data_IF_363884285539
#
_entry.id   IF_363884285539
#
_cell.length_a   1.000
_cell.length_b   1.000
_cell.length_c   1.000
_cell.angle_alpha   90.00
_cell.angle_beta   90.00
_cell.angle_gamma   90.00
#
_symmetry.space_group_name_H-M   'P 1'
#
loop_
_entity.id
_entity.type
_entity.pdbx_description
1 polymer ?
#
# COMPACT_ATOMS: atom_id res chain seq x y z
N UNK A 1 -67.74 39.79 -25.60
CA UNK A 1 -67.46 39.11 -26.49
C UNK A 1 -65.92 38.72 -26.31
N UNK A 2 -65.73 37.43 -25.89
CA UNK A 2 -63.90 37.29 -25.85
C UNK A 2 -63.48 37.57 -27.42
N UNK A 3 -62.48 38.58 -27.50
CA UNK A 3 -62.07 38.64 -29.19
C UNK A 3 -61.83 37.15 -29.61
N UNK A 4 -62.35 36.81 -30.75
CA UNK A 4 -62.15 35.64 -31.72
C UNK A 4 -61.08 35.19 -31.57
N UNK A 5 -59.78 36.31 -31.71
CA UNK A 5 -58.44 35.95 -31.88
C UNK A 5 -58.22 34.97 -30.36
N UNK A 6 -58.20 35.35 -29.39
CA UNK A 6 -58.41 34.78 -27.76
C UNK A 6 -59.09 33.20 -27.70
N UNK A 7 -60.09 32.99 -28.57
CA UNK A 7 -60.39 31.47 -28.58
C UNK A 7 -59.44 31.03 -29.99
N UNK A 8 -59.01 31.54 -30.81
CA UNK A 8 -58.14 30.87 -31.42
C UNK A 8 -56.94 30.66 -30.92
N UNK A 9 -56.17 30.92 -30.16
CA UNK A 9 -55.23 30.84 -29.52
C UNK A 9 -55.03 29.48 -28.36
N UNK A 10 -56.62 30.19 -27.77
CA UNK A 10 -56.78 28.89 -26.32
C UNK A 10 -57.01 27.55 -27.23
N UNK A 11 -57.49 27.57 -28.18
CA UNK A 11 -57.55 25.90 -28.83
C UNK A 11 -56.70 25.25 -30.07
N UNK A 12 -55.38 26.90 -29.92
CA UNK A 12 -54.03 25.95 -30.52
C UNK A 12 -53.25 25.44 -29.38
N UNK A 13 -53.47 26.19 -28.15
CA UNK A 13 -52.95 25.27 -27.38
C UNK A 13 -53.45 24.19 -26.53
N UNK A 14 -55.10 24.10 -26.49
CA UNK A 14 -55.31 22.83 -25.85
C UNK A 14 -54.86 21.45 -27.24
N UNK A 15 -55.03 22.28 -28.39
CA UNK A 15 -54.29 21.03 -30.00
C UNK A 15 -53.40 20.34 -29.30
N UNK A 16 -52.25 21.09 -29.23
CA UNK A 16 -51.20 21.18 -29.43
C UNK A 16 -50.35 20.30 -27.40
N UNK A 17 -51.50 20.69 -26.27
CA UNK A 17 -51.07 20.10 -25.03
C UNK A 17 -51.55 18.52 -25.31
N UNK A 18 -52.85 18.24 -25.79
CA UNK A 18 -53.52 16.95 -26.06
C UNK A 18 -52.25 16.40 -27.15
N UNK A 19 -51.97 16.85 -28.05
CA UNK A 19 -50.87 16.10 -28.93
C UNK A 19 -49.51 15.64 -28.05
N UNK A 20 -49.09 16.60 -27.08
CA UNK A 20 -47.73 15.89 -26.23
C UNK A 20 -48.31 15.28 -24.92
N UNK A 21 -49.65 15.37 -24.29
CA UNK A 21 -50.13 14.25 -23.51
C UNK A 21 -50.03 12.84 -24.50
N UNK A 22 -50.50 12.87 -25.74
CA UNK A 22 -50.63 11.44 -26.00
C UNK A 22 -49.34 10.91 -26.51
N UNK A 23 -47.99 11.61 -26.52
CA UNK A 23 -47.49 11.60 -26.75
C UNK A 23 -46.44 10.99 -25.52
N UNK A 24 -46.46 11.41 -24.49
CA UNK A 24 -46.26 10.85 -23.16
C UNK A 24 -46.95 9.99 -22.56
N UNK A 25 -48.21 10.08 -22.88
CA UNK A 25 -49.01 8.64 -22.19
C UNK A 25 -48.70 7.11 -22.86
N UNK A 26 -48.00 7.48 -24.14
CA UNK A 26 -47.75 6.63 -24.95
C UNK A 26 -46.31 6.19 -24.34
N UNK A 27 -45.31 6.97 -24.30
CA UNK A 27 -44.25 6.76 -23.74
C UNK A 27 -44.26 5.74 -22.16
N UNK A 28 -45.21 6.54 -21.22
CA UNK A 28 -45.78 5.87 -19.97
C UNK A 28 -45.77 4.36 -20.03
N UNK A 29 -46.73 4.24 -21.18
CA UNK A 29 -47.20 2.97 -21.08
C UNK A 29 -46.65 2.00 -21.73
N UNK A 30 -45.34 2.78 -22.57
CA UNK A 30 -44.20 1.51 -22.84
C UNK A 30 -43.20 1.55 -21.54
N UNK A 31 -43.25 2.23 -21.08
CA UNK A 31 -42.59 2.32 -19.56
C UNK A 31 -42.79 0.81 -18.98
N UNK A 32 -44.32 0.84 -18.59
CA UNK A 32 -44.55 0.17 -17.93
C UNK A 32 -44.74 -1.28 -18.23
N UNK A 33 -44.64 -1.53 -19.25
CA UNK A 33 -44.78 -2.99 -20.35
C UNK A 33 -43.51 -3.32 -20.39
N UNK A 34 -42.17 -2.46 -20.22
CA UNK A 34 -40.63 -2.84 -20.11
C UNK A 34 -40.75 -2.94 -18.68
N UNK A 35 -41.25 -2.77 -17.70
CA UNK A 35 -40.60 -3.10 -16.11
C UNK A 35 -41.71 -4.24 -15.83
N UNK A 36 -42.91 -4.45 -16.20
CA UNK A 36 -43.59 -5.41 -16.40
C UNK A 36 -42.42 -6.75 -16.81
N UNK A 37 -42.28 -6.54 -18.05
CA UNK A 37 -40.91 -7.52 -18.55
C UNK A 37 -40.06 -7.77 -17.72
N UNK A 38 -39.43 -6.87 -17.28
CA UNK A 38 -38.41 -6.74 -15.92
C UNK A 38 -38.96 -7.88 -14.66
N UNK A 39 -40.22 -7.95 -14.28
CA UNK A 39 -40.85 -8.51 -12.98
C UNK A 39 -41.00 -10.17 -13.76
N UNK A 40 -41.48 -10.47 -15.11
CA UNK A 40 -41.63 -11.97 -15.71
C UNK A 40 -40.17 -12.44 -15.97
N UNK A 41 -38.80 -11.90 -15.89
CA UNK A 41 -37.45 -11.99 -16.04
C UNK A 41 -36.83 -12.42 -15.02
N UNK A 42 -37.04 -11.63 -13.97
CA UNK A 42 -36.51 -11.40 -12.66
C UNK A 42 -37.27 -12.40 -11.67
N UNK A 43 -38.76 -12.34 -11.97
CA UNK A 43 -39.57 -13.35 -11.35
C UNK A 43 -40.10 -12.76 -10.19
N UNK A 44 -40.43 -11.18 -10.15
CA UNK A 44 -40.99 -10.91 -9.09
C UNK A 44 -42.69 -10.26 -9.56
N UNK A 45 -43.35 -9.70 -8.42
CA UNK A 45 -43.99 -9.14 -8.85
C UNK A 45 -44.12 -7.51 -9.15
N UNK A 46 -44.54 -6.86 -10.21
CA UNK A 46 -44.19 -5.47 -10.95
C UNK A 46 -45.10 -4.41 -9.83
N UNK A 47 -46.23 -4.90 -9.29
CA UNK A 47 -47.23 -4.41 -8.93
C UNK A 47 -47.14 -4.46 -7.43
N UNK A 48 -46.51 -5.23 -6.75
CA UNK A 48 -45.73 -4.79 -5.38
C UNK A 48 -44.45 -4.58 -4.47
N UNK A 49 -44.11 -4.09 -6.01
CA UNK A 49 -42.35 -3.29 -5.84
C UNK A 49 -42.36 -1.71 -7.20
N UNK A 50 -42.34 -0.68 -6.36
CA UNK A 50 -42.44 0.75 -7.17
C UNK A 50 -41.04 0.69 -8.00
N UNK A 51 -41.22 0.84 -9.17
CA UNK A 51 -40.15 1.70 -10.01
C UNK A 51 -38.82 2.19 -9.35
N UNK A 52 -39.34 3.19 -8.85
CA UNK A 52 -38.11 3.59 -7.74
C UNK A 52 -37.44 2.62 -6.67
N UNK A 53 -38.15 2.14 -6.11
CA UNK A 53 -37.71 0.93 -5.22
C UNK A 53 -36.83 0.27 -5.65
N UNK A 54 -36.81 -0.43 -6.89
CA UNK A 54 -36.29 -1.82 -7.28
C UNK A 54 -35.17 -1.20 -8.14
N UNK A 55 -35.01 0.13 -9.28
CA UNK A 55 -33.86 0.66 -9.19
C UNK A 55 -33.22 1.30 -8.39
N UNK A 56 -33.74 1.97 -7.01
CA UNK A 56 -32.86 2.02 -6.06
C UNK A 56 -31.95 1.49 -5.32
N UNK A 57 -32.83 0.17 -5.07
CA UNK A 57 -32.03 -1.32 -4.80
C UNK A 57 -31.10 -1.51 -5.54
N UNK A 58 -31.00 -1.67 -6.89
CA UNK A 58 -30.07 -2.37 -7.91
C UNK A 58 -29.10 -1.15 -7.93
N UNK A 59 -29.20 -0.09 -7.74
CA UNK A 59 -27.99 0.99 -7.90
C UNK A 59 -27.45 0.83 -6.66
N UNK A 60 -28.27 0.70 -5.22
CA UNK A 60 -27.48 0.62 -4.23
C UNK A 60 -26.43 -0.38 -4.38
N UNK A 61 -26.88 -1.84 -4.97
CA UNK A 61 -25.94 -3.18 -4.86
C UNK A 61 -24.89 -3.12 -5.57
N UNK A 62 -25.03 -2.32 -6.42
CA UNK A 62 -23.94 -1.89 -7.82
C UNK A 62 -23.05 -1.25 -6.91
N UNK A 63 -23.66 -0.40 -6.47
CA UNK A 63 -22.22 0.44 -5.52
C UNK A 63 -21.88 -0.50 -4.31
N UNK A 64 -22.37 -1.21 -3.69
CA UNK A 64 -22.19 -1.85 -2.50
C UNK A 64 -20.75 -3.24 -3.25
N UNK A 65 -20.99 -3.83 -4.39
CA UNK A 65 -20.71 -4.44 -5.32
C UNK A 65 -19.28 -4.16 -5.37
N UNK A 66 -19.24 -2.72 -6.34
CA UNK A 66 -17.90 -1.88 -6.51
C UNK A 66 -17.22 -2.13 -5.03
N UNK A 67 -17.70 -1.28 -4.13
CA UNK A 67 -16.94 -1.44 -3.04
C UNK A 67 -16.72 -2.84 -1.87
N UNK A 68 -17.15 -3.75 -2.65
CA UNK A 68 -16.63 -4.67 -2.10
C UNK A 68 -15.92 -5.65 -2.86
N UNK A 69 -15.53 -5.30 -4.69
CA UNK A 69 -14.69 -5.74 -4.99
C UNK A 69 -12.90 -4.60 -4.36
N UNK A 70 -13.42 -3.69 -4.69
CA UNK A 70 -12.04 -2.29 -3.87
C UNK A 70 -11.60 -3.24 -2.78
N UNK A 71 -12.48 -3.73 -1.65
CA UNK A 71 -12.55 -4.11 -0.45
C UNK A 71 -11.59 -5.19 -0.80
N UNK A 72 -12.12 -6.43 -1.48
CA UNK A 72 -11.32 -7.73 -2.03
C UNK A 72 -9.63 -7.12 -1.84
N UNK A 73 -9.68 -6.43 -3.52
CA UNK A 73 -7.96 -6.08 -4.02
C UNK A 73 -7.44 -5.38 -2.39
N UNK A 74 -7.92 -4.74 -1.87
CA UNK A 74 -6.88 -4.19 -0.74
C UNK A 74 -6.59 -5.55 0.27
N UNK A 75 -7.63 -6.13 0.62
CA UNK A 75 -7.17 -7.59 1.59
C UNK A 75 -6.32 -8.52 0.88
N UNK A 76 -6.15 -8.59 -0.26
CA UNK A 76 -5.37 -9.78 -1.15
C UNK A 76 -3.68 -9.05 -1.10
N UNK A 77 -3.81 -7.68 -1.16
CA UNK A 77 -2.60 -6.72 -1.16
C UNK A 77 -2.23 -6.87 0.35
N UNK A 78 -2.55 -6.77 1.27
CA UNK A 78 -2.11 -6.96 2.53
C UNK A 78 -1.91 -8.00 3.36
N UNK A 79 -2.92 -8.95 2.80
CA UNK A 79 -2.64 -10.79 3.28
C UNK A 79 -1.10 -10.71 2.34
N UNK A 80 -0.61 -10.34 1.46
CA UNK A 80 0.84 -10.98 0.91
C UNK A 80 1.86 -10.14 1.61
N UNK A 81 1.19 -9.07 2.03
CA UNK A 81 2.45 -7.74 2.70
C UNK A 81 2.97 -8.33 3.88
N UNK A 82 1.54 -8.81 4.76
CA UNK A 82 1.80 -9.74 5.44
C UNK A 82 2.58 -10.95 6.12
N UNK A 83 2.08 -11.95 4.89
CA UNK A 83 2.53 -12.92 4.55
C UNK A 83 4.65 -12.61 4.18
N UNK A 84 4.76 -11.60 3.23
CA UNK A 84 6.22 -11.29 2.86
C UNK A 84 6.87 -10.75 4.08
N UNK A 85 6.05 -10.05 5.60
CA UNK A 85 6.95 -9.83 6.26
C UNK A 85 6.64 -11.03 7.65
N UNK A 86 6.21 -11.56 7.91
CA UNK A 86 6.64 -13.03 8.56
C UNK A 86 7.68 -13.78 7.81
N UNK A 87 7.54 -14.16 6.95
CA UNK A 87 9.04 -15.11 5.66
C UNK A 87 10.05 -13.90 6.22
N UNK A 88 10.56 -13.02 6.07
CA UNK A 88 11.24 -11.83 6.36
C UNK A 88 11.96 -12.26 7.61
N UNK A 89 11.00 -11.88 8.98
CA UNK A 89 11.23 -11.83 10.05
C UNK A 89 11.77 -13.52 10.50
N UNK A 90 11.15 -14.79 10.03
CA UNK A 90 11.43 -15.72 10.27
C UNK A 90 13.28 -16.41 9.72
N UNK A 91 12.84 -15.86 8.65
CA UNK A 91 14.53 -16.01 8.17
C UNK A 91 15.54 -14.96 8.71
N UNK A 92 15.32 -14.01 9.01
CA UNK A 92 15.92 -13.46 10.13
C UNK A 92 16.65 -13.97 11.31
N UNK A 93 15.55 -13.88 12.06
CA UNK A 93 15.62 -15.40 13.47
C UNK A 93 16.38 -16.64 12.92
N UNK A 94 16.10 -17.49 11.63
CA UNK A 94 16.73 -18.13 11.54
C UNK A 94 18.28 -18.24 11.37
N UNK A 95 18.76 -17.26 10.57
CA UNK A 95 20.32 -16.81 10.43
C UNK A 95 20.64 -15.91 11.69
N UNK A 96 20.35 -15.30 12.79
CA UNK A 96 20.54 -15.02 13.90
C UNK A 96 20.75 -16.10 14.99
N UNK A 97 20.15 -17.19 14.88
CA UNK A 97 20.11 -18.13 15.62
C UNK A 97 21.45 -19.16 15.01
N UNK A 98 21.90 -19.35 13.78
CA UNK A 98 22.76 -20.21 12.73
C UNK A 98 23.90 -19.66 13.41
N UNK A 99 24.29 -18.11 13.69
CA UNK A 99 25.32 -17.11 13.81
C UNK A 99 25.44 -17.50 14.89
N UNK A 100 24.94 -17.73 15.99
CA UNK A 100 24.81 -17.65 17.56
C UNK A 100 25.44 -19.46 17.66
N UNK A 101 24.75 -20.36 17.05
CA UNK A 101 25.52 -21.08 16.88
C UNK A 101 26.84 -21.30 16.66
N UNK A 102 27.12 -21.47 15.61
CA UNK A 102 28.70 -21.53 14.95
C UNK A 102 29.60 -20.38 15.49
N UNK A 103 29.40 -19.45 16.60
CA UNK A 103 29.66 -18.66 17.33
C UNK A 103 30.31 -19.47 18.30
N UNK A 104 28.96 -20.08 19.02
CA UNK A 104 28.70 -20.73 20.12
C UNK A 104 30.30 -22.16 19.76
N UNK A 105 29.87 -22.93 18.91
CA UNK A 105 31.03 -23.98 18.06
C UNK A 105 32.62 -23.71 18.18
N UNK A 106 32.88 -22.64 18.14
CA UNK A 106 34.09 -21.38 17.84
C UNK A 106 34.50 -21.43 19.38
N UNK A 107 33.35 -20.98 20.38
CA UNK A 107 33.86 -19.72 21.79
C UNK A 107 33.35 -21.58 22.42
N UNK A 108 33.72 -22.69 22.27
CA UNK A 108 33.17 -23.53 23.89
C UNK A 108 34.48 -23.06 25.08
N UNK A 109 33.83 -22.23 25.78
CA UNK A 109 34.61 -21.92 26.88
C UNK A 109 34.39 -22.15 27.98
N UNK A 110 33.63 -23.31 28.18
CA UNK A 110 32.88 -24.20 29.22
C UNK A 110 33.35 -25.46 29.58
N UNK A 111 34.48 -25.93 28.74
CA UNK A 111 35.00 -27.36 29.09
C UNK A 111 36.00 -26.50 29.95
N UNK A 112 35.97 -26.94 30.68
CA UNK A 112 37.21 -26.98 31.96
C UNK A 112 37.99 -28.14 31.49
N UNK A 113 39.25 -27.61 30.85
CA UNK A 113 39.96 -29.17 31.00
C UNK A 113 40.96 -29.05 29.68
N UNK A 114 40.85 -28.22 28.37
CA UNK A 114 42.22 -27.89 27.70
C UNK A 114 42.60 -26.89 27.37
N UNK A 115 43.75 -25.76 28.00
CA UNK A 115 44.32 -24.83 28.09
C UNK A 115 45.31 -25.01 26.84
N UNK A 116 45.74 -26.00 26.39
CA UNK A 116 46.56 -25.96 25.15
C UNK A 116 46.56 -26.46 23.86
N UNK A 117 45.26 -26.12 23.58
CA UNK A 117 44.35 -25.86 22.26
C UNK A 117 43.77 -24.77 21.80
N UNK A 118 43.04 -24.06 22.41
CA UNK A 118 42.44 -22.92 22.61
C UNK A 118 43.57 -22.40 21.45
N UNK A 119 44.39 -21.27 22.15
CA UNK A 119 45.16 -20.57 20.96
C UNK A 119 45.43 -20.76 19.41
N UNK A 120 45.94 -21.93 19.30
CA UNK A 120 46.52 -22.78 18.08
C UNK A 120 44.68 -22.78 17.04
N UNK A 121 43.86 -23.24 17.99
CA UNK A 121 42.54 -22.83 16.77
C UNK A 121 42.38 -21.86 16.88
N UNK A 122 42.78 -20.42 17.38
CA UNK A 122 42.05 -19.24 17.59
C UNK A 122 42.80 -18.84 16.11
N UNK A 123 44.44 -18.97 16.39
CA UNK A 123 45.27 -18.53 15.04
C UNK A 123 45.11 -19.30 13.95
N UNK A 124 44.50 -20.15 14.25
CA UNK A 124 43.97 -20.74 12.79
C UNK A 124 42.98 -20.27 12.17
N UNK A 125 41.93 -20.08 12.92
CA UNK A 125 40.50 -19.28 12.66
C UNK A 125 41.01 -17.88 11.90
N UNK A 126 41.93 -17.26 12.20
CA UNK A 126 42.26 -15.94 12.27
C UNK A 126 42.86 -16.18 10.41
N UNK A 127 43.97 -17.02 10.84
CA UNK A 127 44.84 -17.54 8.84
C UNK A 127 44.13 -17.80 8.09
N UNK A 128 43.25 -18.86 8.62
CA UNK A 128 41.85 -19.39 7.54
C UNK A 128 41.01 -18.08 6.99
N UNK A 129 40.73 -17.15 8.20
CA UNK A 129 39.93 -15.91 7.64
C UNK A 129 38.96 -16.38 8.12
N UNK A 130 38.25 -17.56 8.80
CA UNK A 130 37.22 -18.02 9.12
C UNK A 130 36.29 -16.86 10.56
N UNK A 131 37.73 -16.33 11.56
CA UNK A 131 37.23 -15.29 12.25
C UNK A 131 36.60 -13.79 11.85
N UNK A 132 36.73 -14.08 11.09
CA UNK A 132 36.58 -12.26 9.69
C UNK A 132 35.25 -12.67 8.86
N UNK A 133 34.46 -13.57 8.77
CA UNK A 133 33.69 -13.91 7.31
C UNK A 133 32.47 -13.41 7.68
N UNK A 134 31.88 -12.79 8.67
CA UNK A 134 30.96 -12.53 8.94
C UNK A 134 31.27 -10.66 9.18
N UNK A 135 32.06 -9.61 8.76
CA UNK A 135 32.27 -8.44 8.12
C UNK A 135 32.53 -8.11 7.43
N UNK A 136 32.58 -9.70 6.24
CA UNK A 136 32.34 -9.25 4.40
C UNK A 136 31.11 -9.00 4.14
N UNK A 137 29.80 -8.77 4.56
CA UNK A 137 28.64 -8.43 4.21
C UNK A 137 28.56 -6.91 3.75
N UNK A 138 29.57 -6.03 3.83
CA UNK A 138 29.26 -5.02 3.28
C UNK A 138 29.29 -4.72 1.56
N UNK A 139 28.61 -4.35 0.68
CA UNK A 139 27.90 -4.23 -0.30
C UNK A 139 29.69 -4.28 -1.32
N UNK A 140 29.41 -4.51 -2.42
CA UNK A 140 30.47 -4.22 -3.97
C UNK A 140 31.00 -3.15 -3.90
N UNK A 141 32.42 -2.47 -3.74
CA UNK A 141 32.95 -1.33 -4.32
C UNK A 141 33.26 -1.76 -5.22
N UNK A 142 33.25 -1.86 -6.30
CA UNK A 142 33.73 -2.51 -7.80
C UNK A 142 35.17 -1.23 -7.49
N UNK A 143 36.10 -2.16 -7.96
CA UNK A 143 37.22 -1.15 -8.16
C UNK A 143 38.24 -1.81 -8.98
N UNK A 144 38.16 -1.27 -10.16
CA UNK A 144 39.24 -1.56 -11.42
C UNK A 144 40.23 -0.30 -11.25
N UNK A 145 41.59 -1.58 -10.96
CA UNK A 145 43.06 -1.34 -11.20
C UNK A 145 44.09 -0.18 -11.32
N UNK A 146 44.14 0.63 -10.92
CA UNK A 146 45.77 1.48 -10.73
C UNK A 146 46.49 2.08 -11.83
N UNK A 147 47.65 2.31 -12.04
CA UNK A 147 47.79 3.64 -11.26
C UNK A 147 48.62 4.79 -12.27
N UNK A 148 48.59 6.02 -12.23
CA UNK A 148 49.87 6.91 -12.91
C UNK A 148 49.89 8.49 -12.08
N UNK A 149 50.92 8.43 -11.28
CA UNK A 149 51.98 9.78 -11.15
C UNK A 149 51.19 11.29 -10.78
N UNK A 150 51.45 12.40 -9.94
CA UNK A 150 51.00 13.39 -9.13
C UNK A 150 51.05 14.56 -9.40
N UNK A 151 50.47 15.73 -9.44
CA UNK A 151 50.93 16.88 -9.46
C UNK A 151 49.01 17.83 -8.64
N UNK A 152 50.24 18.48 -7.99
CA UNK A 152 49.60 19.52 -7.62
C UNK A 152 48.36 20.41 -7.44
N UNK A 153 47.64 20.65 -6.56
CA UNK A 153 46.39 21.70 -5.90
C UNK A 153 45.44 21.78 -5.12
N UNK A 154 46.19 22.02 -3.85
CA UNK A 154 44.92 22.98 -3.24
C UNK A 154 45.30 24.71 -3.42
N UNK A 155 44.13 25.15 -4.01
CA UNK A 155 43.60 26.08 -3.26
C UNK A 155 42.23 26.48 -2.78
N UNK A 156 42.31 27.29 -1.92
CA UNK A 156 40.90 28.31 -2.37
C UNK A 156 39.62 27.81 -1.22
N UNK A 157 39.93 28.54 -0.07
CA UNK A 157 38.29 28.96 0.55
C UNK A 157 37.98 30.07 0.02
N UNK A 158 36.63 30.26 -0.07
CA UNK A 158 36.25 31.57 -0.24
C UNK A 158 34.33 31.44 0.20
N UNK A 159 34.21 31.75 1.62
CA UNK A 159 32.77 32.17 1.93
C UNK A 159 31.90 32.67 0.77
N UNK A 160 30.23 32.38 1.13
CA UNK A 160 29.55 33.47 1.65
C UNK A 160 28.12 32.54 1.33
N UNK A 161 27.08 32.44 2.32
CA UNK A 161 26.10 33.19 3.24
C UNK A 161 24.85 32.94 2.79
N UNK A 162 24.00 32.45 2.75
CA UNK A 162 22.95 33.03 4.03
C UNK A 162 21.71 31.36 4.30
N UNK A 163 21.45 30.93 5.53
CA UNK A 163 20.21 30.45 6.28
C UNK A 163 19.41 29.88 5.50
N UNK A 164 19.15 28.35 6.59
CA UNK A 164 17.89 28.22 7.61
C UNK A 164 17.70 27.06 6.80
N UNK A 165 17.06 26.11 7.22
CA UNK A 165 16.02 25.18 8.00
C UNK A 165 16.58 24.05 8.77
N UNK A 166 15.93 24.18 9.82
CA UNK A 166 16.39 23.39 10.54
C UNK A 166 16.33 21.63 10.48
N UNK A 167 17.22 20.76 11.08
CA UNK A 167 17.05 19.39 12.41
C UNK A 167 18.24 19.71 13.19
N UNK A 168 18.42 20.35 14.40
CA UNK A 168 19.27 19.84 15.00
C UNK A 168 19.38 17.99 15.74
N UNK A 169 20.16 17.59 15.30
CA UNK A 169 20.63 16.09 16.25
C UNK A 169 21.58 16.21 17.33
N UNK A 170 20.73 16.63 18.30
CA UNK A 170 22.10 16.70 19.21
C UNK A 170 22.65 15.59 19.90
N UNK A 171 23.74 14.92 19.60
CA UNK A 171 24.46 14.35 20.52
C UNK A 171 24.64 15.09 21.80
N UNK A 172 24.23 13.80 22.75
CA UNK A 172 25.43 14.33 24.23
C UNK A 172 25.11 12.97 24.78
N UNK A 173 26.66 12.52 25.16
CA UNK A 173 27.21 11.26 26.20
C UNK A 173 27.01 11.88 27.34
N UNK A 174 27.32 10.87 28.35
CA UNK A 174 27.36 10.55 29.44
C UNK A 174 26.19 10.49 30.57
N UNK A 175 26.02 9.35 31.24
CA UNK A 175 26.08 8.84 32.01
C UNK A 175 26.06 9.17 33.52
N UNK A 176 24.52 8.09 34.38
CA UNK A 176 25.20 7.69 35.62
C UNK A 176 23.23 7.39 35.90
N UNK A 177 23.67 5.76 35.84
CA UNK A 177 22.78 5.01 37.15
C UNK A 177 22.93 5.45 38.35
N UNK A 178 22.85 4.37 39.89
CA UNK A 178 21.20 4.07 39.93
C UNK A 178 19.99 4.68 40.85
N UNK A 179 19.50 3.90 41.44
CA UNK A 179 18.83 3.77 42.80
C UNK A 179 16.99 4.24 42.68
N UNK A 180 16.03 3.71 42.77
CA UNK A 180 15.33 3.03 43.91
C UNK A 180 14.73 3.29 44.62
N UNK A 181 13.91 3.99 44.48
CA UNK A 181 12.80 4.04 45.85
C UNK A 181 11.31 3.26 45.33
#
# INVERSE_FOLDING_TARGET
MLPSFAIGRSRAIVALAREQYEKLSTMHKNMQKLYEGLGSYFAFDPHSVSIEDFFGDLANFRTLFLEAVKENHKKKEMEEKIKRAKLAKEKAEREKQERQQKKKQLIDMNKEGDETGVMDSLMEALQSGAAFRDRRKRTPRNGDQSPSSPASRWPGANHDNRRAAGLERSRSRHNANPSAR
#
